data_IF_769219308696
#
_entry.id   IF_769219308696
#
_cell.length_a   1.000
_cell.length_b   1.000
_cell.length_c   1.000
_cell.angle_alpha   90.00
_cell.angle_beta   90.00
_cell.angle_gamma   90.00
#
_symmetry.space_group_name_H-M   'P 1'
#
loop_
_entity.id
_entity.type
_entity.pdbx_description
1 polymer ?
#
# COMPACT_ATOMS: atom_id res chain seq x y z
N UNK A 1 76.41 -3.61 21.68
CA UNK A 1 75.52 -2.76 20.61
C UNK A 1 74.24 -3.32 20.78
N UNK A 2 73.15 -3.15 20.74
CA UNK A 2 71.71 -3.06 21.23
C UNK A 2 70.47 -2.77 20.12
N UNK A 3 70.36 -4.50 19.96
CA UNK A 3 69.07 -4.97 18.60
C UNK A 3 67.96 -4.80 19.83
N UNK A 4 67.10 -3.88 19.45
CA UNK A 4 65.67 -3.52 20.06
C UNK A 4 64.55 -4.26 18.98
N UNK A 5 64.41 -5.58 19.58
CA UNK A 5 63.21 -6.53 18.51
C UNK A 5 61.52 -5.57 19.18
N UNK A 6 61.01 -5.18 17.85
CA UNK A 6 59.77 -4.55 17.85
C UNK A 6 58.66 -5.49 18.04
N UNK A 7 57.70 -5.92 18.87
CA UNK A 7 57.26 -6.93 18.53
C UNK A 7 55.42 -5.69 17.76
N UNK A 8 54.84 -6.49 16.87
CA UNK A 8 54.02 -5.97 16.21
C UNK A 8 52.75 -6.45 16.39
N UNK A 9 52.11 -6.14 17.38
CA UNK A 9 50.78 -6.88 17.84
C UNK A 9 49.69 -6.21 16.78
N UNK A 10 49.02 -7.77 16.36
CA UNK A 10 48.47 -7.52 15.23
C UNK A 10 47.02 -7.19 16.13
N UNK A 11 46.05 -6.16 15.85
CA UNK A 11 44.46 -5.90 16.30
C UNK A 11 43.88 -6.54 15.17
N UNK A 12 43.21 -7.81 15.00
CA UNK A 12 42.23 -8.33 14.46
C UNK A 12 40.82 -7.44 14.85
N UNK A 13 40.55 -6.86 14.21
CA UNK A 13 39.19 -6.08 14.03
C UNK A 13 38.07 -6.68 13.59
N UNK A 14 37.18 -7.54 14.72
CA UNK A 14 35.80 -8.25 14.22
C UNK A 14 35.17 -7.33 13.63
N UNK A 15 34.69 -7.43 12.44
CA UNK A 15 33.58 -6.89 11.92
C UNK A 15 32.59 -7.71 12.11
N UNK A 16 31.67 -7.21 13.27
CA UNK A 16 30.23 -7.81 13.24
C UNK A 16 29.48 -7.47 11.90
N UNK A 17 28.90 -7.98 11.19
CA UNK A 17 27.88 -7.87 10.31
C UNK A 17 26.39 -7.91 11.27
N UNK A 18 26.07 -6.95 11.12
CA UNK A 18 24.83 -6.87 11.93
C UNK A 18 23.73 -6.82 10.67
N UNK A 19 23.23 -8.05 10.12
CA UNK A 19 22.40 -8.09 9.73
C UNK A 19 21.10 -7.98 10.02
N UNK A 20 20.70 -6.39 9.41
CA UNK A 20 19.09 -5.75 10.04
C UNK A 20 18.51 -6.52 8.71
N UNK A 21 18.06 -7.40 8.98
CA UNK A 21 16.81 -8.16 8.66
C UNK A 21 15.58 -7.16 8.80
N UNK A 22 15.35 -6.66 7.62
CA UNK A 22 14.34 -5.30 7.05
C UNK A 22 12.94 -6.15 6.93
N UNK A 23 12.15 -6.63 7.21
CA UNK A 23 10.83 -7.48 7.88
C UNK A 23 10.26 -6.37 6.23
N UNK A 24 10.11 -6.78 4.78
CA UNK A 24 9.31 -6.38 4.04
C UNK A 24 7.62 -6.47 4.92
N UNK A 25 7.37 -5.66 5.71
CA UNK A 25 5.74 -5.62 5.75
C UNK A 25 5.31 -4.27 4.80
N UNK A 26 4.30 -4.64 4.49
CA UNK A 26 3.76 -3.79 3.31
C UNK A 26 3.93 -2.20 3.35
N UNK A 27 4.41 -1.65 3.47
CA UNK A 27 4.60 -0.38 3.52
C UNK A 27 3.51 0.53 2.69
N UNK A 28 1.98 -0.19 3.10
CA UNK A 28 0.98 0.68 2.16
C UNK A 28 1.31 2.41 2.77
N UNK A 29 1.80 2.79 4.16
CA UNK A 29 2.24 3.68 4.88
C UNK A 29 3.26 4.04 4.11
N UNK A 30 3.46 5.30 3.33
CA UNK A 30 4.61 6.16 2.80
C UNK A 30 3.90 7.55 3.52
N UNK A 31 3.54 7.84 4.39
CA UNK A 31 3.70 8.80 5.21
C UNK A 31 5.32 9.57 5.57
N UNK A 32 4.78 11.37 5.54
CA UNK A 32 5.49 12.01 5.88
C UNK A 32 5.32 12.10 6.91
N UNK A 33 5.66 11.75 8.04
CA UNK A 33 5.61 11.73 10.04
C UNK A 33 5.85 10.32 10.27
N UNK A 34 5.95 10.83 12.25
CA UNK A 34 5.79 8.96 12.69
C UNK A 34 4.05 8.48 12.56
N UNK A 35 4.31 7.09 12.16
CA UNK A 35 3.56 6.26 11.95
C UNK A 35 2.47 6.48 12.98
N UNK A 36 0.91 6.67 12.36
CA UNK A 36 -0.14 6.71 13.45
C UNK A 36 -0.41 5.69 14.42
N UNK A 37 -0.59 5.42 15.55
CA UNK A 37 -1.50 5.01 16.58
C UNK A 37 -2.66 3.69 15.80
N UNK A 38 -3.47 4.84 15.34
CA UNK A 38 -4.55 4.11 14.32
C UNK A 38 -4.71 4.85 13.03
N UNK A 39 -4.74 3.21 12.33
CA UNK A 39 -4.77 3.32 10.72
C UNK A 39 -6.04 4.43 10.30
N UNK A 40 -5.88 4.76 8.91
CA UNK A 40 -7.45 5.33 8.56
C UNK A 40 -8.55 4.20 8.36
N UNK A 41 -9.39 4.35 8.50
CA UNK A 41 -10.54 3.24 8.20
C UNK A 41 -11.69 3.90 6.76
N UNK A 42 -11.75 3.00 5.78
CA UNK A 42 -12.17 3.61 4.89
C UNK A 42 -13.81 3.03 4.84
N UNK A 43 -14.56 4.18 4.88
CA UNK A 43 -16.07 4.14 4.93
C UNK A 43 -17.03 3.75 4.04
N UNK A 44 -16.30 3.78 2.85
CA UNK A 44 -17.40 3.63 1.31
C UNK A 44 -17.52 2.08 1.61
N UNK A 45 -18.72 1.19 0.92
CA UNK A 45 -18.87 0.32 0.83
C UNK A 45 -18.59 -0.54 -0.44
N UNK A 46 -19.08 1.07 -1.16
CA UNK A 46 -18.77 0.50 -3.07
C UNK A 46 -18.00 1.64 -2.89
N UNK A 47 -17.01 1.20 -3.97
CA UNK A 47 -15.86 1.91 -4.85
C UNK A 47 -16.12 2.62 -5.60
N UNK A 48 -16.40 4.06 -5.56
CA UNK A 48 -16.30 5.43 -6.41
C UNK A 48 -15.56 5.14 -7.63
N UNK A 49 -15.50 4.03 -8.18
CA UNK A 49 -14.18 4.22 -9.37
C UNK A 49 -15.07 3.19 -10.93
N UNK A 50 -15.03 4.68 -11.62
CA UNK A 50 -16.01 3.98 -12.91
C UNK A 50 -15.24 3.70 -13.70
N UNK A 51 -15.28 2.58 -14.06
CA UNK A 51 -14.94 1.83 -15.20
C UNK A 51 -14.55 2.56 -16.66
N UNK A 52 -13.92 3.34 -17.27
CA UNK A 52 -14.00 3.89 -18.93
C UNK A 52 -15.14 2.69 -19.70
N UNK A 53 -15.88 3.15 -20.68
CA UNK A 53 -16.37 2.70 -21.02
C UNK A 53 -15.86 2.19 -22.40
N UNK A 54 -15.00 2.49 -23.11
CA UNK A 54 -14.33 2.41 -24.43
C UNK A 54 -12.71 1.00 -23.58
N UNK A 55 -13.28 1.08 -22.38
CA UNK A 55 -11.63 -0.27 -22.27
C UNK A 55 -12.54 -0.70 -21.55
N UNK A 56 -13.70 -0.53 -20.64
CA UNK A 56 -14.51 -1.92 -20.24
C UNK A 56 -14.85 -2.81 -21.63
N UNK A 57 -15.36 -2.34 -23.22
CA UNK A 57 -16.09 -2.73 -24.05
C UNK A 57 -14.51 -3.65 -24.59
N UNK A 58 -13.32 -3.38 -24.36
CA UNK A 58 -11.70 -3.90 -24.86
C UNK A 58 -11.50 -4.67 -23.83
N UNK A 59 -11.88 -4.89 -22.81
CA UNK A 59 -11.65 -5.88 -21.92
C UNK A 59 -10.25 -5.87 -21.16
N UNK A 60 -10.29 -4.08 -21.02
CA UNK A 60 -8.43 -3.36 -20.50
C UNK A 60 -8.98 -4.24 -19.06
N UNK A 61 -7.75 -5.08 -18.70
CA UNK A 61 -7.39 -5.45 -17.40
C UNK A 61 -6.66 -4.65 -16.76
N UNK A 62 -6.51 -3.45 -15.65
CA UNK A 62 -5.02 -3.00 -15.15
C UNK A 62 -5.34 -2.75 -13.55
N UNK A 63 -3.79 -2.13 -12.81
CA UNK A 63 -4.19 -1.79 -11.78
C UNK A 63 -3.51 -0.36 -11.95
N UNK A 64 -3.77 0.46 -10.63
CA UNK A 64 -3.56 1.58 -10.43
C UNK A 64 -3.07 1.83 -8.99
N UNK A 65 -2.07 2.36 -8.63
CA UNK A 65 -1.65 2.52 -7.58
C UNK A 65 -2.20 3.97 -7.19
N UNK A 66 -2.91 4.81 -6.15
CA UNK A 66 -2.49 5.97 -6.11
C UNK A 66 -2.17 6.52 -4.63
N UNK A 67 -1.44 7.63 -4.52
CA UNK A 67 -1.17 8.29 -3.13
C UNK A 67 -2.23 9.12 -2.90
N UNK A 68 -3.15 8.70 -1.70
CA UNK A 68 -4.49 9.34 -1.08
C UNK A 68 -3.71 10.49 0.22
N UNK A 69 -4.29 11.24 -0.11
CA UNK A 69 -4.20 12.15 1.49
C UNK A 69 -5.22 12.18 2.16
N UNK A 70 -5.30 12.07 3.03
CA UNK A 70 -6.23 12.11 3.92
C UNK A 70 -6.46 13.11 4.92
N UNK A 71 -7.49 14.23 4.98
CA UNK A 71 -6.98 15.36 6.04
C UNK A 71 -7.81 14.56 7.43
N UNK A 72 -7.58 15.54 8.72
CA UNK A 72 -8.14 15.16 9.91
C UNK A 72 -9.39 15.05 10.23
N UNK A 73 -10.09 15.43 9.11
CA UNK A 73 -11.70 15.15 8.57
C UNK A 73 -11.89 13.72 8.21
N UNK A 74 -10.99 12.94 7.42
CA UNK A 74 -11.07 12.10 7.18
C UNK A 74 -11.70 12.13 5.12
N UNK A 75 -11.64 13.63 4.92
CA UNK A 75 -11.38 13.36 3.63
C UNK A 75 -10.45 13.59 2.75
N UNK A 76 -10.31 13.32 1.49
CA UNK A 76 -9.70 13.51 0.52
C UNK A 76 -9.35 14.80 0.03
N UNK A 77 -8.07 15.25 0.28
CA UNK A 77 -7.40 16.23 -0.51
C UNK A 77 -6.95 15.93 -2.19
N UNK A 78 -7.59 16.35 -2.87
CA UNK A 78 -7.88 15.98 -4.47
C UNK A 78 -6.20 16.80 -4.97
N UNK A 79 -5.65 17.63 -4.54
CA UNK A 79 -4.64 18.55 -4.67
C UNK A 79 -3.34 17.82 -4.81
N UNK A 80 -3.51 17.16 -3.13
CA UNK A 80 -2.29 16.26 -2.70
C UNK A 80 -2.34 15.05 -3.44
N UNK A 81 -2.99 14.07 -4.18
CA UNK A 81 -3.58 13.22 -4.40
C UNK A 81 -3.20 13.03 -5.80
N UNK A 82 -2.51 11.82 -5.95
CA UNK A 82 -1.89 11.38 -7.61
C UNK A 82 -1.92 10.10 -7.90
N UNK A 83 -1.49 9.55 -8.70
CA UNK A 83 -0.68 8.42 -9.15
C UNK A 83 0.91 8.40 -9.05
N UNK A 84 0.97 6.93 -8.41
CA UNK A 84 1.78 6.61 -7.86
C UNK A 84 2.54 5.65 -8.49
N UNK A 85 2.00 4.72 -9.06
CA UNK A 85 2.06 3.77 -10.27
C UNK A 85 0.74 3.47 -11.22
N UNK A 86 1.10 4.35 -12.99
CA UNK A 86 0.15 3.93 -13.62
C UNK A 86 -0.04 2.83 -13.88
N UNK A 87 -1.65 2.30 -14.60
CA UNK A 87 -2.02 1.00 -15.23
C UNK A 87 -0.98 0.66 -16.64
N UNK A 88 -0.70 2.27 -17.25
CA UNK A 88 -0.30 2.22 -18.77
C UNK A 88 -1.50 2.71 -19.66
N UNK A 89 -2.61 3.05 -18.79
CA UNK A 89 -3.58 3.60 -19.84
C UNK A 89 -4.63 4.44 -19.10
N UNK A 90 -4.37 6.00 -19.49
CA UNK A 90 -4.25 7.14 -18.68
C UNK A 90 -5.76 7.90 -18.73
N UNK A 91 -6.76 6.54 -19.32
CA UNK A 91 -8.29 6.81 -19.08
C UNK A 91 -8.60 6.40 -18.16
N UNK A 92 -7.99 5.18 -17.07
CA UNK A 92 -8.18 4.09 -15.89
C UNK A 92 -7.75 5.20 -15.16
N UNK A 93 -6.38 5.73 -15.02
CA UNK A 93 -5.56 6.91 -13.94
C UNK A 93 -6.42 7.64 -14.02
N UNK A 94 -6.87 8.04 -14.81
CA UNK A 94 -8.15 9.66 -14.67
C UNK A 94 -9.45 9.22 -13.93
N UNK A 95 -9.69 8.16 -14.46
CA UNK A 95 -11.03 7.27 -13.47
C UNK A 95 -10.33 6.96 -12.42
N UNK A 96 -9.30 6.71 -11.81
CA UNK A 96 -8.79 6.50 -10.33
C UNK A 96 -8.84 7.72 -9.65
N UNK A 97 -8.38 8.61 -10.05
CA UNK A 97 -8.05 10.01 -9.16
C UNK A 97 -9.25 10.76 -9.25
N UNK A 98 -10.43 10.34 -10.08
CA UNK A 98 -11.73 11.19 -10.38
C UNK A 98 -12.36 10.24 -8.99
N UNK A 99 -12.78 9.12 -9.32
CA UNK A 99 -12.96 8.12 -7.69
C UNK A 99 -12.57 8.19 -6.56
N UNK A 100 -11.55 8.63 -6.46
CA UNK A 100 -10.67 8.65 -4.90
C UNK A 100 -11.27 10.41 -4.37
N UNK A 101 -11.40 11.05 -4.30
CA UNK A 101 -11.93 12.25 -4.27
C UNK A 101 -13.48 11.59 -3.64
N UNK A 102 -14.12 10.66 -4.08
CA UNK A 102 -15.29 10.69 -3.49
C UNK A 102 -15.26 9.69 -1.92
N UNK A 103 -13.99 9.32 -2.06
CA UNK A 103 -13.78 8.23 -0.61
C UNK A 103 -14.08 9.09 1.08
N UNK A 104 -14.20 8.10 1.71
CA UNK A 104 -14.31 8.52 2.99
C UNK A 104 -13.75 7.82 3.97
N UNK A 105 -12.98 8.06 5.12
CA UNK A 105 -12.54 7.57 5.63
C UNK A 105 -12.52 8.11 7.26
N UNK A 106 -12.98 7.23 8.35
CA UNK A 106 -12.03 7.63 9.58
C UNK A 106 -11.05 7.93 9.94
N UNK A 107 -10.65 9.42 10.48
CA UNK A 107 -9.35 10.14 9.97
C UNK A 107 -8.06 8.89 10.92
N UNK A 108 -6.93 8.97 10.34
CA UNK A 108 -5.98 8.38 11.51
C UNK A 108 -5.94 9.14 12.98
N UNK A 109 -5.28 8.69 13.86
CA UNK A 109 -4.90 9.15 15.54
C UNK A 109 -3.91 8.99 15.66
N UNK A 110 -3.04 9.49 16.34
CA UNK A 110 -2.14 9.75 17.04
C UNK A 110 -1.94 10.56 18.28
N UNK A 111 -1.36 9.53 19.44
CA UNK A 111 -2.16 9.94 20.92
C UNK A 111 -3.58 10.71 21.31
N UNK A 112 -4.55 9.62 20.13
CA UNK A 112 -6.22 9.96 20.48
C UNK A 112 -6.62 10.78 19.98
N UNK A 113 -5.61 12.10 19.05
CA UNK A 113 -5.99 13.54 17.89
C UNK A 113 -5.75 12.59 16.71
N UNK A 114 -6.86 12.93 15.87
CA UNK A 114 -7.03 12.92 14.61
C UNK A 114 -5.51 13.62 13.53
N UNK A 115 -5.17 12.95 12.72
CA UNK A 115 -3.37 13.86 11.79
C UNK A 115 -4.01 13.37 10.37
N UNK A 116 -3.76 14.17 9.64
CA UNK A 116 -3.52 13.75 8.29
C UNK A 116 -2.29 12.90 7.88
N UNK A 117 -3.02 12.15 6.90
CA UNK A 117 -1.52 10.84 6.67
C UNK A 117 -1.80 10.65 4.94
N UNK A 118 -1.08 10.43 4.26
CA UNK A 118 -0.76 9.76 2.99
C UNK A 118 -0.51 8.44 3.09
N UNK A 119 -1.24 7.36 2.36
CA UNK A 119 -1.62 6.15 2.04
C UNK A 119 -1.58 6.12 0.58
N UNK A 120 -0.80 4.45 0.69
CA UNK A 120 -0.75 4.22 -0.65
C UNK A 120 -2.44 3.49 -1.16
N UNK A 121 -2.78 3.60 -2.31
CA UNK A 121 -4.17 3.03 -2.51
C UNK A 121 -3.96 2.70 -3.50
N UNK A 122 -4.27 0.84 -3.91
CA UNK A 122 -4.36 0.40 -5.02
C UNK A 122 -6.04 0.27 -5.52
N UNK A 123 -5.68 0.96 -6.71
CA UNK A 123 -7.37 0.11 -7.30
C UNK A 123 -7.62 -0.51 -8.45
N UNK A 124 -8.12 -1.34 -8.61
CA UNK A 124 -8.39 -2.84 -9.46
C UNK A 124 -9.31 -2.25 -10.50
N UNK A 125 -8.73 -2.23 -11.39
CA UNK A 125 -10.19 -1.94 -13.09
C UNK A 125 -10.05 -3.77 -13.26
N UNK A 126 -11.15 -4.42 -13.17
CA UNK A 126 -11.20 -5.74 -13.38
C UNK A 126 -12.53 -6.13 -14.63
N UNK A 127 -12.51 -6.56 -15.23
CA UNK A 127 -13.32 -7.07 -16.23
C UNK A 127 -13.87 -8.61 -16.11
N UNK A 128 -15.54 -9.02 -15.89
CA UNK A 128 -16.18 -10.39 -15.30
C UNK A 128 -15.56 -11.58 -16.21
N UNK A 129 -15.71 -10.84 -17.74
CA UNK A 129 -15.56 -12.26 -18.84
C UNK A 129 -13.73 -12.60 -19.25
N UNK A 130 -12.91 -11.40 -19.07
CA UNK A 130 -11.62 -11.38 -19.02
C UNK A 130 -11.08 -12.70 -18.49
N UNK A 131 -9.61 -12.77 -18.51
CA UNK A 131 -8.60 -13.92 -17.89
C UNK A 131 -8.22 -13.20 -17.00
N UNK A 132 -8.08 -13.60 -15.26
CA UNK A 132 -7.61 -13.09 -14.63
C UNK A 132 -5.74 -12.81 -14.80
N UNK A 133 -5.68 -11.46 -14.47
CA UNK A 133 -4.10 -11.32 -14.43
C UNK A 133 -3.21 -11.97 -13.32
N UNK A 134 -2.11 -12.04 -13.38
CA UNK A 134 -0.98 -12.64 -12.70
C UNK A 134 -1.31 -11.99 -11.31
N UNK A 135 -1.37 -13.02 -10.25
CA UNK A 135 -1.36 -12.31 -8.84
C UNK A 135 -2.98 -12.39 -8.56
N UNK A 136 -3.64 -11.85 -9.02
CA UNK A 136 -5.82 -12.03 -8.99
C UNK A 136 -5.52 -13.63 -8.07
N UNK A 137 -5.40 -14.85 -8.50
CA UNK A 137 -5.60 -15.82 -8.06
C UNK A 137 -5.22 -16.11 -6.59
N UNK A 138 -4.09 -15.30 -6.29
CA UNK A 138 -3.75 -15.72 -4.97
C UNK A 138 -4.83 -15.16 -3.95
N UNK A 139 -5.55 -13.59 -4.74
CA UNK A 139 -6.63 -13.17 -3.58
C UNK A 139 -7.74 -13.71 -3.21
N UNK A 140 -8.14 -15.15 -4.65
CA UNK A 140 -9.71 -15.68 -4.62
C UNK A 140 -9.16 -17.01 -3.59
N UNK A 141 -8.23 -17.29 -3.73
CA UNK A 141 -7.78 -18.52 -2.59
C UNK A 141 -7.75 -18.15 -1.00
N UNK A 142 -7.64 -17.25 -0.93
CA UNK A 142 -7.98 -16.48 0.77
C UNK A 142 -8.88 -16.17 0.93
N UNK A 143 -10.24 -15.92 0.07
CA UNK A 143 -11.43 -15.64 0.51
C UNK A 143 -12.14 -17.17 0.55
N UNK A 144 -12.06 -17.84 -0.33
CA UNK A 144 -12.27 -19.63 -0.03
C UNK A 144 -12.37 -19.87 1.33
N UNK A 145 -11.11 -19.75 1.82
CA UNK A 145 -10.53 -20.35 3.04
C UNK A 145 -11.95 -20.14 4.30
N UNK A 146 -12.45 -19.55 4.34
CA UNK A 146 -13.14 -19.21 5.78
C UNK A 146 -13.97 -20.82 6.43
N UNK A 147 -13.39 -21.07 7.52
CA UNK A 147 -14.31 -22.33 8.30
C UNK A 147 -15.44 -22.28 8.29
N UNK A 148 -16.18 -22.84 7.57
CA UNK A 148 -17.77 -23.35 7.65
C UNK A 148 -17.78 -23.75 9.49
N UNK A 149 -18.29 -22.32 10.28
CA UNK A 149 -18.47 -22.82 11.66
C UNK A 149 -19.10 -24.21 12.01
N UNK A 150 -18.75 -25.21 12.42
CA UNK A 150 -19.51 -26.14 12.86
C UNK A 150 -20.74 -26.20 13.42
N UNK A 151 -21.71 -27.08 13.37
CA UNK A 151 -22.62 -27.15 13.32
C UNK A 151 -22.92 -28.15 14.12
N UNK A 152 -22.86 -28.03 15.68
CA UNK A 152 -22.58 -29.10 16.93
C UNK A 152 -24.24 -29.27 17.21
N UNK A 153 -24.86 -30.71 16.90
CA UNK A 153 -25.74 -31.09 17.33
C UNK A 153 -25.75 -31.45 18.48
#
# INVERSE_FOLDING_TARGET
>A
MSMKSTMVAAVIAGFAISACSKSAENDAFSGVGPRPDVLPVMLNKDLPFRYPPSLYSQKVQANVTLRVFIDKEGAIVAESTHVAESSGFPPLDSAAVRGSTELRFIPAKTRGQAVPVSILFPVYFRHPEAPPLPGDTILKKTVSGAPAAGQSK
#
